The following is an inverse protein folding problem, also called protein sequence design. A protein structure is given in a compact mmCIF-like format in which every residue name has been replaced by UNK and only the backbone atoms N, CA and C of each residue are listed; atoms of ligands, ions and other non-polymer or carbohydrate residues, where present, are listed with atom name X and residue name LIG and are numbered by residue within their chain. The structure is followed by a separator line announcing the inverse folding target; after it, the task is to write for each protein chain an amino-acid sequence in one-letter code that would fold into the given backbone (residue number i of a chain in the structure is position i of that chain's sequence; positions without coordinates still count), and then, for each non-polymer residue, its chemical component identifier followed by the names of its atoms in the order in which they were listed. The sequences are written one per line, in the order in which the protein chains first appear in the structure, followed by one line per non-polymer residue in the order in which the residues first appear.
data_IF_922539897859
#
_entry.id   IF_922539897859
#
_cell.length_a   1.000
_cell.length_b   1.000
_cell.length_c   1.000
_cell.angle_alpha   90.00
_cell.angle_beta   90.00
_cell.angle_gamma   90.00
#
_symmetry.space_group_name_H-M   'P 1'
#
loop_
_entity.id
_entity.type
_entity.pdbx_description
1 polymer ?
#
# COMPACT_ATOMS: atom_id res chain seq x y z
N UNK A 1 -22.02 -13.92 -1.89
CA UNK A 1 -21.04 -14.23 -0.41
C UNK A 1 -20.34 -13.38 0.68
N UNK A 2 -19.53 -14.11 1.31
CA UNK A 2 -19.03 -12.99 2.59
C UNK A 2 -17.66 -12.42 2.09
N UNK A 3 -17.49 -11.22 1.74
CA UNK A 3 -16.35 -10.86 1.52
C UNK A 3 -16.01 -10.12 2.95
N UNK A 4 -14.72 -9.80 3.12
CA UNK A 4 -14.00 -9.23 3.81
C UNK A 4 -12.93 -8.09 3.32
N UNK A 5 -13.49 -7.02 3.79
CA UNK A 5 -12.17 -5.77 3.57
C UNK A 5 -11.81 -4.99 4.21
N UNK A 6 -10.14 -5.08 4.54
CA UNK A 6 -9.32 -5.39 5.56
C UNK A 6 -8.90 -3.61 4.99
N UNK A 7 -9.28 -3.00 6.04
CA UNK A 7 -8.87 -1.66 6.14
C UNK A 7 -10.20 -0.67 5.32
N UNK A 8 -11.23 -0.07 5.81
CA UNK A 8 -12.25 0.86 5.31
C UNK A 8 -12.01 2.18 4.86
N UNK A 9 -10.62 2.45 4.48
CA UNK A 9 -10.23 3.72 4.14
C UNK A 9 -10.74 4.53 2.60
N UNK A 10 -10.09 4.63 1.77
CA UNK A 10 -10.41 5.63 0.61
C UNK A 10 -10.40 4.53 -0.56
N UNK A 11 -9.55 3.45 -0.65
CA UNK A 11 -10.09 2.34 -1.68
C UNK A 11 -10.80 0.95 -1.19
N UNK A 12 -10.49 0.68 -0.38
CA UNK A 12 -11.49 -0.58 0.56
C UNK A 12 -12.50 0.14 1.22
N UNK A 13 -13.14 0.96 1.26
CA UNK A 13 -14.32 1.79 1.50
C UNK A 13 -15.20 1.86 0.36
N UNK A 14 -14.14 2.30 -0.66
CA UNK A 14 -14.95 1.95 -2.50
C UNK A 14 -15.95 0.39 -2.60
N UNK A 15 -14.55 0.04 -2.22
CA UNK A 15 -14.66 -1.75 -2.89
C UNK A 15 -15.81 -2.42 -1.58
N UNK A 16 -15.87 -1.91 -0.59
CA UNK A 16 -16.87 -2.17 0.59
C UNK A 16 -18.38 -1.81 0.08
N UNK A 17 -18.61 -0.77 -0.42
CA UNK A 17 -19.75 -0.27 -0.77
C UNK A 17 -20.45 -0.65 -1.99
N UNK A 18 -19.36 -1.00 -2.90
CA UNK A 18 -19.70 -1.24 -4.01
C UNK A 18 -20.51 -2.93 -3.83
N UNK A 19 -19.48 -3.95 -3.16
CA UNK A 19 -19.71 -4.77 -2.59
C UNK A 19 -21.04 -5.18 -1.77
N UNK A 20 -21.23 -4.60 -1.01
CA UNK A 20 -22.70 -4.17 -0.28
C UNK A 20 -23.96 -4.03 -1.27
N UNK A 21 -23.52 -3.06 -2.15
CA UNK A 21 -24.55 -2.61 -3.29
C UNK A 21 -25.16 -3.92 -4.33
N UNK A 22 -24.03 -4.71 -4.54
CA UNK A 22 -23.89 -5.84 -5.12
C UNK A 22 -25.03 -6.66 -4.04
N UNK A 23 -25.21 -6.39 -2.96
CA UNK A 23 -25.91 -7.95 -2.43
C UNK A 23 -25.24 -8.70 -1.78
N UNK A 24 -23.83 -8.67 -1.67
CA UNK A 24 -22.78 -9.54 -0.83
C UNK A 24 -22.87 -9.06 0.70
N UNK A 25 -22.44 -9.67 1.53
CA UNK A 25 -22.32 -10.15 3.14
C UNK A 25 -21.10 -9.28 3.51
N UNK A 26 -20.91 -7.86 3.66
CA UNK A 26 -19.60 -6.94 3.61
C UNK A 26 -18.92 -7.12 5.09
N UNK A 27 -18.18 -7.81 5.38
CA UNK A 27 -17.43 -7.07 6.66
C UNK A 27 -16.28 -6.37 6.36
N UNK A 28 -15.94 -4.89 7.28
CA UNK A 28 -14.90 -4.81 7.06
C UNK A 28 -13.58 -3.96 8.18
N UNK A 29 -12.70 -4.18 8.25
CA UNK A 29 -11.99 -3.87 9.45
C UNK A 29 -11.39 -2.46 9.43
N UNK A 30 -11.81 -1.83 10.20
CA UNK A 30 -11.10 -0.42 10.07
C UNK A 30 -10.84 0.15 12.15
N UNK A 31 -10.45 1.43 12.24
CA UNK A 31 -9.72 2.09 13.58
C UNK A 31 -10.41 2.98 13.54
N UNK A 32 -10.47 3.61 14.98
CA UNK A 32 -11.06 5.27 15.58
C UNK A 32 -11.88 5.92 14.94
N UNK A 33 -11.68 6.95 14.41
CA UNK A 33 -12.63 7.97 13.73
C UNK A 33 -13.78 6.95 13.14
N UNK A 34 -13.22 6.34 11.46
CA UNK A 34 -13.73 5.62 10.73
C UNK A 34 -14.50 4.29 10.90
N UNK A 35 -14.08 3.26 11.69
CA UNK A 35 -14.64 2.70 12.58
C UNK A 35 -15.83 2.65 13.82
N UNK A 36 -15.96 3.99 14.46
CA UNK A 36 -17.06 4.28 14.64
C UNK A 36 -18.29 5.03 13.76
N UNK A 37 -17.99 5.38 12.42
CA UNK A 37 -18.49 6.15 11.86
C UNK A 37 -19.63 5.06 10.83
N UNK A 38 -18.31 4.20 10.47
CA UNK A 38 -18.87 2.74 10.28
C UNK A 38 -19.86 2.25 10.73
N UNK A 39 -19.84 2.03 11.81
CA UNK A 39 -20.79 1.35 12.82
C UNK A 39 -22.18 2.45 13.15
N UNK A 40 -21.98 3.66 12.95
CA UNK A 40 -23.40 4.65 13.17
C UNK A 40 -23.94 4.48 12.28
N UNK A 41 -23.12 5.18 11.02
CA UNK A 41 -23.91 5.52 10.20
C UNK A 41 -23.25 4.92 8.54
N UNK A 42 -22.80 3.95 8.53
CA UNK A 42 -22.42 2.95 7.37
C UNK A 42 -21.55 3.64 6.56
N UNK A 43 -21.15 3.28 5.30
CA UNK A 43 -20.23 3.54 4.11
C UNK A 43 -20.92 4.37 3.42
N UNK A 44 -21.09 5.93 3.27
CA UNK A 44 -21.61 6.57 2.00
C UNK A 44 -20.56 6.76 1.13
N UNK A 45 -20.82 6.38 -0.03
CA UNK A 45 -20.23 6.24 -1.38
C UNK A 45 -20.58 7.48 -2.33
N UNK A 46 -20.24 8.42 -2.78
CA UNK A 46 -20.43 8.98 -3.63
C UNK A 46 -19.45 8.96 -5.44
N UNK A 47 -19.82 9.84 -6.27
CA UNK A 47 -18.82 10.26 -7.41
C UNK A 47 -19.40 9.64 -8.50
N UNK A 48 -17.97 8.90 -9.61
CA UNK A 48 -18.37 8.26 -10.66
C UNK A 48 -19.24 7.12 -11.28
N UNK A 49 -18.94 6.19 -9.81
CA UNK A 49 -19.51 4.87 -9.85
C UNK A 49 -21.34 4.72 -9.04
N UNK A 50 -21.79 6.28 -9.04
CA UNK A 50 -22.95 6.49 -8.40
C UNK A 50 -22.71 6.85 -6.80
N UNK A 51 -24.45 6.77 -5.91
CA UNK A 51 -24.62 6.98 -4.97
C UNK A 51 -24.90 5.49 -4.02
N UNK A 52 -23.90 5.20 -3.00
CA UNK A 52 -24.89 4.01 -2.34
C UNK A 52 -24.15 3.81 -0.88
N UNK A 53 -25.49 3.98 0.20
CA UNK A 53 -24.80 4.37 1.59
C UNK A 53 -24.92 2.89 2.19
N UNK A 54 -23.34 2.19 1.88
CA UNK A 54 -23.96 0.41 2.60
C UNK A 54 -23.45 0.70 4.27
N UNK A 55 -24.07 -0.51 4.63
CA UNK A 55 -24.19 -0.95 6.34
C UNK A 55 -23.22 -2.31 6.31
N UNK A 56 -21.90 -1.97 6.13
CA UNK A 56 -21.10 -3.43 6.59
C UNK A 56 -21.20 -4.16 8.05
N UNK A 57 -21.23 -5.02 8.45
CA UNK A 57 -20.24 -5.09 9.46
C UNK A 57 -19.16 -4.59 9.59
N UNK A 58 -18.89 -3.71 11.11
CA UNK A 58 -17.35 -3.07 10.79
C UNK A 58 -16.46 -3.32 12.31
N UNK A 59 -15.17 -4.25 12.18
CA UNK A 59 -14.91 -4.47 13.51
C UNK A 59 -13.31 -3.63 13.60
N UNK A 60 -12.62 -3.97 14.75
CA UNK A 60 -11.01 -3.58 14.46
C UNK A 60 -10.18 -4.84 13.82
N UNK A 61 -10.94 -6.03 14.39
CA UNK A 61 -10.43 -7.32 13.62
C UNK A 61 -11.60 -8.09 12.63
N UNK A 62 -11.22 -9.26 12.16
CA UNK A 62 -12.32 -10.36 11.93
C UNK A 62 -12.89 -10.87 13.28
N UNK A 63 -14.24 -11.34 12.74
CA UNK A 63 -14.82 -12.49 13.46
C UNK A 63 -15.39 -13.13 13.13
N UNK A 64 -15.28 -13.33 11.47
CA UNK A 64 -15.99 -14.16 11.03
C UNK A 64 -15.12 -14.75 9.62
N UNK A 65 -14.78 -16.18 8.84
CA UNK A 65 -14.31 -16.68 7.91
C UNK A 65 -14.80 -16.11 7.32
N UNK A 66 -14.38 -15.25 6.10
CA UNK A 66 -14.65 -14.67 4.81
C UNK A 66 -14.50 -15.83 3.78
N UNK A 67 -15.47 -15.86 2.65
CA UNK A 67 -14.92 -16.69 1.46
C UNK A 67 -13.90 -15.67 0.75
N UNK A 68 -13.46 -14.53 0.26
CA UNK A 68 -12.93 -13.61 -0.18
C UNK A 68 -12.30 -12.74 0.67
N UNK A 69 -11.35 -12.41 1.04
CA UNK A 69 -10.17 -11.19 1.92
C UNK A 69 -9.93 -10.55 0.81
N UNK A 70 -9.77 -8.65 1.18
CA UNK A 70 -9.21 -7.81 0.23
C UNK A 70 -8.75 -7.12 1.30
N UNK A 71 -7.24 -6.88 1.10
CA UNK A 71 -6.46 -6.18 1.97
C UNK A 71 -6.25 -4.72 1.28
N UNK A 72 -6.68 -3.45 2.11
CA UNK A 72 -6.60 -2.22 1.30
C UNK A 72 -5.90 -1.40 2.39
N UNK A 73 -5.41 -1.60 3.61
CA UNK A 73 -4.59 -1.11 4.32
C UNK A 73 -2.86 -0.52 4.06
N UNK A 74 -2.43 0.60 4.38
CA UNK A 74 -1.38 0.86 3.86
C UNK A 74 -0.19 -0.03 4.05
N UNK A 75 0.58 -0.21 3.43
CA UNK A 75 1.71 -1.11 3.06
C UNK A 75 2.59 -1.47 3.84
N UNK A 76 2.72 -0.01 5.05
CA UNK A 76 3.37 0.04 6.00
C UNK A 76 2.50 -0.65 7.33
N UNK A 77 0.79 -0.80 7.34
CA UNK A 77 0.25 -1.40 8.25
C UNK A 77 0.02 -2.83 7.85
N UNK A 78 0.28 -3.01 6.71
CA UNK A 78 0.35 -4.72 6.09
C UNK A 78 0.32 -5.57 7.16
N UNK A 79 1.74 -5.57 7.43
CA UNK A 79 1.85 -7.13 8.72
C UNK A 79 1.31 -6.90 9.79
N UNK A 80 0.89 -6.02 10.24
CA UNK A 80 0.16 -5.80 11.85
C UNK A 80 -1.24 -6.40 11.29
N UNK A 81 -1.74 -6.04 9.92
CA UNK A 81 -3.45 -5.90 9.59
C UNK A 81 -3.57 -7.86 9.28
N UNK A 82 -2.49 -8.50 8.90
CA UNK A 82 -2.51 -9.42 8.35
C UNK A 82 -2.52 -10.43 9.42
N UNK A 83 -2.01 -9.92 11.03
CA UNK A 83 -1.16 -10.97 11.71
C UNK A 83 -2.24 -11.09 12.73
N UNK A 84 -3.37 -9.74 12.71
CA UNK A 84 -3.90 -9.77 13.48
C UNK A 84 -5.66 -10.40 12.95
N UNK A 85 -5.33 -10.91 11.82
CA UNK A 85 -6.46 -11.58 10.84
C UNK A 85 -6.16 -12.73 10.47
N UNK A 86 -4.88 -13.51 11.17
CA UNK A 86 -4.21 -14.51 10.47
C UNK A 86 -5.22 -15.86 10.37
N UNK A 87 -5.93 -15.66 11.51
CA UNK A 87 -6.82 -17.18 11.97
C UNK A 87 -8.02 -17.35 11.37
N UNK A 88 -8.68 -16.26 10.61
CA UNK A 88 -9.85 -15.91 9.52
C UNK A 88 -9.38 -16.03 8.00
N UNK A 89 -8.05 -16.04 7.87
CA UNK A 89 -7.25 -15.67 6.53
C UNK A 89 -7.14 -17.33 6.19
N UNK A 90 -6.66 -18.04 6.89
CA UNK A 90 -6.28 -19.13 6.36
C UNK A 90 -6.61 -20.28 5.39
N UNK A 91 -5.83 -20.37 4.10
CA UNK A 91 -7.17 -20.99 3.14
C UNK A 91 -7.75 -19.90 2.25
N UNK A 92 -8.17 -18.54 2.57
CA UNK A 92 -9.08 -17.68 2.16
C UNK A 92 -8.40 -17.15 1.00
N UNK A 93 -8.94 -16.90 -0.30
CA UNK A 93 -8.36 -16.08 -1.50
C UNK A 93 -8.02 -14.82 -0.88
N UNK A 94 -7.03 -14.22 -0.79
CA UNK A 94 -6.71 -12.78 -0.40
C UNK A 94 -6.15 -11.59 -2.10
N UNK A 95 -7.05 -10.80 -2.02
CA UNK A 95 -6.31 -9.84 -3.29
C UNK A 95 -5.61 -8.80 -2.40
N UNK A 96 -4.61 -8.89 -2.66
CA UNK A 96 -3.46 -7.38 -2.05
C UNK A 96 -3.93 -6.00 -2.81
N UNK A 97 -4.65 -5.16 -2.59
CA UNK A 97 -4.96 -3.77 -3.27
C UNK A 97 -3.80 -2.97 -2.46
N UNK A 98 -2.75 -2.53 -3.05
CA UNK A 98 -1.81 -1.80 -2.23
C UNK A 98 -1.27 -0.90 -3.47
N UNK A 99 -0.53 0.11 -3.30
CA UNK A 99 0.15 0.86 -3.84
C UNK A 99 2.02 0.80 -3.88
N UNK A 100 2.76 0.73 -4.73
CA UNK A 100 4.23 0.71 -5.08
C UNK A 100 4.26 -1.18 -5.23
N UNK A 101 5.74 -1.41 -4.12
CA UNK A 101 6.01 -2.87 -4.72
C UNK A 101 5.91 -4.04 -3.63
N UNK A 102 6.15 -5.00 -3.81
CA UNK A 102 6.05 -6.05 -2.84
C UNK A 102 4.93 -6.44 -1.29
N UNK A 103 3.79 -5.74 -1.42
CA UNK A 103 3.00 -6.03 -0.78
C UNK A 103 2.52 -7.26 -0.98
N UNK A 104 1.98 -7.69 -2.08
CA UNK A 104 1.35 -9.25 -2.28
C UNK A 104 2.07 -10.58 -2.03
N UNK A 105 3.87 -10.00 -2.35
CA UNK A 105 4.73 -10.87 -1.99
C UNK A 105 4.92 -10.80 -0.72
N UNK A 106 5.20 -9.92 0.27
CA UNK A 106 4.99 -9.83 1.39
C UNK A 106 3.91 -10.75 2.27
N UNK A 107 2.58 -10.27 1.84
CA UNK A 107 1.46 -11.46 2.30
C UNK A 107 1.48 -12.80 2.06
N UNK A 108 2.09 -12.84 1.15
CA UNK A 108 1.97 -14.52 0.54
C UNK A 108 2.89 -15.14 1.61
N UNK A 109 4.14 -14.55 1.68
CA UNK A 109 5.90 -14.85 2.67
C UNK A 109 4.56 -15.17 4.22
N UNK A 110 3.95 -13.99 4.38
CA UNK A 110 3.31 -14.25 5.96
C UNK A 110 2.26 -15.10 6.40
N UNK A 111 1.95 -15.60 4.96
CA UNK A 111 0.36 -16.36 5.31
C UNK A 111 0.32 -17.41 4.09
N UNK A 112 1.48 -18.67 4.25
CA UNK A 112 1.99 -19.45 2.98
C UNK A 112 0.93 -20.41 2.91
N UNK A 113 -0.37 -20.65 3.46
CA UNK A 113 -1.38 -21.39 3.22
C UNK A 113 -2.71 -20.53 2.24
N UNK A 114 -3.05 -19.52 2.05
CA UNK A 114 -3.61 -18.01 1.84
C UNK A 114 -3.20 -17.79 0.29
N UNK A 115 -3.75 -17.92 -0.58
CA UNK A 115 -3.93 -18.14 -1.89
C UNK A 115 -4.13 -16.69 -2.59
N UNK A 116 -2.94 -16.17 -2.73
CA UNK A 116 -2.60 -14.29 -2.76
C UNK A 116 -2.68 -13.98 -4.10
N UNK A 117 -3.74 -13.02 -4.40
CA UNK A 117 -3.78 -12.26 -5.67
C UNK A 117 -3.33 -11.09 -5.76
N UNK A 118 -2.33 -10.14 -6.33
CA UNK A 118 -2.36 -9.09 -6.81
C UNK A 118 -3.26 -8.04 -7.19
N UNK A 119 -3.72 -7.37 -6.45
CA UNK A 119 -4.34 -5.92 -7.08
C UNK A 119 -4.30 -5.05 -7.47
N UNK A 120 -4.17 -4.14 -8.45
CA UNK A 120 -3.14 -3.03 -8.97
C UNK A 120 -4.90 -1.83 -9.15
N UNK A 121 -5.05 -1.30 -8.41
CA UNK A 121 -6.55 0.10 -8.57
C UNK A 121 -5.98 1.07 -9.46
N UNK A 122 -6.39 1.26 -10.38
CA UNK A 122 -6.20 2.95 -11.13
C UNK A 122 -7.35 3.83 -11.20
N UNK A 123 -8.51 3.56 -10.55
CA UNK A 123 -9.53 4.48 -10.43
C UNK A 123 -9.09 5.05 -9.12
N UNK A 124 -9.25 6.34 -8.73
CA UNK A 124 -8.67 7.47 -8.13
C UNK A 124 -10.26 7.36 -6.92
N UNK A 125 -9.69 7.31 -5.53
CA UNK A 125 -10.77 7.19 -4.64
C UNK A 125 -10.07 8.56 -3.53
N UNK A 126 -11.20 8.86 -3.02
CA UNK A 126 -11.06 10.14 -2.04
C UNK A 126 -11.46 9.73 -0.32
N UNK A 127 -10.83 9.83 0.73
CA UNK A 127 -11.16 9.51 1.72
C UNK A 127 -11.70 10.98 2.47
N UNK A 128 -13.28 11.12 2.55
CA UNK A 128 -13.43 13.04 2.26
C UNK A 128 -13.84 13.37 4.01
N UNK A 129 -14.21 12.66 4.70
CA UNK A 129 -14.39 13.00 6.25
C UNK A 129 -14.60 10.60 6.92
N UNK A 130 -14.43 10.26 7.97
CA UNK A 130 -15.01 9.49 8.19
C UNK A 130 -16.31 9.13 8.18
N UNK A 131 -16.37 7.74 7.48
CA UNK A 131 -17.71 7.04 7.27
C UNK A 131 -17.90 8.00 5.48
N UNK A 132 -17.16 8.28 4.66
CA UNK A 132 -17.39 8.84 3.74
C UNK A 132 -16.54 8.84 2.57
N UNK A 133 -16.53 8.23 1.51
CA UNK A 133 -15.97 8.11 0.16
C UNK A 133 -16.29 8.30 -1.24
N UNK A 134 -15.33 8.16 -1.91
CA UNK A 134 -15.94 9.33 -2.92
C UNK A 134 -14.99 8.72 -4.13
N UNK A 135 -15.03 8.55 -5.55
CA UNK A 135 -14.57 8.24 -6.44
C UNK A 135 -14.49 9.60 -7.87
N UNK A 136 -13.16 9.65 -7.54
CA UNK A 136 -12.95 10.84 -8.43
C UNK A 136 -12.86 10.05 -9.56
N UNK A 137 -12.48 9.37 -9.95
CA UNK A 137 -11.77 9.45 -11.25
C UNK A 137 -12.03 7.43 -11.21
N UNK A 138 -12.76 7.41 -12.50
CA UNK A 138 -13.06 5.73 -12.54
C UNK A 138 -12.20 5.01 -13.43
N UNK A 139 -11.68 3.76 -13.47
CA UNK A 139 -10.49 3.46 -13.98
C UNK A 139 -10.94 1.52 -13.22
N UNK A 140 -10.20 0.61 -14.77
CA UNK A 140 -10.14 -0.54 -13.95
C UNK A 140 -9.29 -0.85 -12.99
N UNK A 141 -9.75 -1.98 -12.12
CA UNK A 141 -8.40 -2.40 -10.94
C UNK A 141 -7.81 -3.73 -11.96
N UNK A 142 -6.84 -3.86 -12.26
CA UNK A 142 -5.91 -4.72 -12.77
C UNK A 142 -5.56 -5.91 -11.45
N UNK A 143 -6.07 -7.33 -11.77
CA UNK A 143 -5.70 -8.22 -11.21
C UNK A 143 -4.81 -9.48 -11.98
N UNK A 144 -3.43 -9.83 -10.73
CA UNK A 144 -2.78 -11.04 -11.69
C UNK A 144 -1.66 -11.96 -10.26
N UNK A 145 -1.64 -12.89 -10.79
CA UNK A 145 -0.43 -13.29 -10.02
C UNK A 145 0.87 -12.79 -9.10
N UNK A 146 1.02 -12.80 -7.74
CA UNK A 146 2.38 -12.22 -7.29
C UNK A 146 3.62 -12.54 -8.22
N UNK A 147 4.65 -12.44 -8.43
CA UNK A 147 6.36 -12.85 -8.85
C UNK A 147 5.75 -13.77 -7.55
N UNK A 148 6.32 -14.94 -8.18
CA UNK A 148 6.74 -16.43 -7.55
C UNK A 148 8.09 -15.59 -6.40
N UNK A 149 8.29 -15.52 -5.32
CA UNK A 149 8.88 -15.42 -4.69
C UNK A 149 9.96 -16.34 -4.81
N UNK A 150 11.22 -16.08 -5.48
CA UNK A 150 12.63 -17.24 -5.06
C UNK A 150 12.35 -17.53 -4.00
N UNK A 151 12.57 -18.36 -3.24
CA UNK A 151 13.06 -19.52 -1.96
C UNK A 151 14.05 -18.35 -1.54
N UNK A 152 14.16 -17.63 -0.74
CA UNK A 152 15.16 -16.81 -0.03
C UNK A 152 16.38 -17.66 0.27
N UNK A 153 17.04 -17.78 -0.44
CA UNK A 153 18.70 -18.65 -0.40
C UNK A 153 18.93 -18.25 0.80
N UNK A 154 19.22 -18.84 2.07
CA UNK A 154 19.75 -18.49 3.47
C UNK A 154 20.35 -17.39 3.13
N UNK A 155 20.41 -16.40 3.27
CA UNK A 155 20.85 -15.11 3.19
C UNK A 155 20.39 -14.38 4.67
N UNK A 156 21.48 -13.92 5.28
CA UNK A 156 21.28 -13.56 6.93
C UNK A 156 19.99 -12.43 6.61
N UNK A 157 19.17 -12.91 7.89
CA UNK A 157 18.27 -12.26 8.53
C UNK A 157 18.47 -10.29 8.37
N UNK A 158 17.73 -9.92 7.59
CA UNK A 158 18.15 -8.30 7.91
C UNK A 158 18.14 -7.82 9.27
N UNK A 159 19.31 -7.09 9.52
CA UNK A 159 19.93 -6.99 10.65
C UNK A 159 19.10 -5.93 10.63
N UNK A 160 17.91 -5.56 12.01
CA UNK A 160 17.03 -4.31 12.63
C UNK A 160 18.14 -3.11 11.87
N UNK A 161 17.67 -2.01 11.21
CA UNK A 161 18.84 -1.14 10.65
C UNK A 161 18.99 -0.11 12.44
N UNK A 162 19.95 -0.23 12.48
CA UNK A 162 20.48 0.66 13.35
C UNK A 162 19.39 1.97 13.23
N UNK A 163 18.70 2.71 14.86
CA UNK A 163 18.30 4.00 14.13
C UNK A 163 19.69 5.16 13.95
N UNK A 164 19.14 5.51 13.18
CA UNK A 164 19.70 7.07 13.19
C UNK A 164 19.97 8.22 13.90
N UNK A 165 21.17 7.98 14.48
CA UNK A 165 21.73 8.80 15.66
C UNK A 165 22.01 10.03 15.27
N UNK A 166 20.67 11.25 15.60
CA UNK A 166 21.14 12.42 15.38
C UNK A 166 22.52 13.08 15.96
N UNK A 167 23.35 13.34 15.28
CA UNK A 167 24.24 14.14 15.60
C UNK A 167 23.60 15.21 17.35
N UNK A 168 24.25 15.12 18.12
CA UNK A 168 23.79 15.44 19.19
C UNK A 168 24.54 17.58 18.39
N UNK A 169 23.61 18.28 19.16
CA UNK A 169 23.76 20.33 18.76
C UNK A 169 25.27 20.51 19.35
N UNK A 170 25.76 21.15 19.06
CA UNK A 170 27.49 21.48 18.85
C UNK A 170 27.06 23.02 19.93
N UNK A 171 27.40 23.39 21.03
CA UNK A 171 27.38 24.35 21.66
C UNK A 171 27.78 25.49 20.88
N UNK A 172 26.90 26.54 20.56
CA UNK A 172 27.39 27.66 19.90
C UNK A 172 26.69 28.26 19.30
N UNK A 173 25.75 29.26 20.10
CA UNK A 173 24.73 30.11 20.31
C UNK A 173 25.24 31.68 20.15
N UNK A 174 25.35 32.46 19.02
CA UNK A 174 24.95 33.95 19.96
C UNK A 174 23.73 34.46 19.83
N UNK A 175 23.12 35.03 20.61
CA UNK A 175 21.62 35.64 20.74
C UNK A 175 21.61 36.34 19.75
N UNK A 176 20.19 36.63 19.14
CA UNK A 176 19.55 38.11 18.51
C UNK A 176 18.29 37.80 19.08
N UNK A 177 17.48 38.70 20.15
CA UNK A 177 16.18 38.98 20.99
C UNK A 177 15.30 39.55 19.57
N UNK A 178 13.88 38.73 19.54
CA UNK A 178 13.08 39.22 18.81
C UNK A 178 11.52 39.54 19.57
N UNK A 179 10.57 40.28 19.50
CA UNK A 179 9.58 40.33 20.76
C UNK A 179 8.49 39.85 20.97
N UNK A 180 8.16 39.49 22.60
CA UNK A 180 6.90 38.79 22.80
C UNK A 180 5.39 39.67 22.10
N UNK A 181 4.03 38.92 22.02
CA UNK A 181 2.97 39.59 21.77
C UNK A 181 2.18 38.40 21.87
N UNK A 182 1.34 38.87 23.66
CA UNK A 182 0.50 37.86 24.14
C UNK A 182 -0.99 38.46 23.42
N UNK A 183 -1.98 37.56 23.62
CA UNK A 183 -3.37 37.46 23.83
C UNK A 183 -4.06 36.42 23.51
N UNK A 184 -4.00 35.43 24.09
CA UNK A 184 -5.56 35.45 24.66
C UNK A 184 -6.89 34.92 23.74
N UNK A 185 -7.60 34.07 24.26
CA UNK A 185 -8.87 33.48 25.00
C UNK A 185 -9.62 32.56 24.48
N UNK A 186 -9.76 31.58 26.02
CA UNK A 186 -10.57 30.29 26.26
C UNK A 186 -12.18 30.83 26.03
N UNK A 187 -12.94 30.07 25.61
CA UNK A 187 -13.98 29.82 26.41
C UNK A 187 -14.31 28.06 26.83
N UNK A 188 -15.02 28.25 28.03
CA UNK A 188 -15.26 27.22 29.04
C UNK A 188 -16.62 26.45 28.80
N UNK A 189 -17.02 25.23 29.14
CA UNK A 189 -17.94 24.26 28.87
C UNK A 189 -18.68 24.58 30.35
N UNK A 190 -20.09 24.49 30.03
CA UNK A 190 -21.35 23.76 30.77
C UNK A 190 -21.23 22.27 31.27
N UNK A 191 -21.40 22.31 32.38
CA UNK A 191 -21.81 20.71 33.26
C UNK A 191 -23.13 20.85 33.16
N UNK A 192 -23.77 19.30 33.37
CA UNK A 192 -24.95 18.76 34.20
C UNK A 192 -25.45 17.70 33.45
N UNK A 193 -25.17 16.64 34.19
CA UNK A 193 -25.70 16.35 35.55
C UNK A 193 -27.47 15.66 35.24
N UNK A 194 -26.63 14.58 35.27
CA UNK A 194 -27.97 13.49 35.43
C UNK A 194 -27.77 11.86 36.02
N UNK A 195 -28.32 11.58 37.17
CA UNK A 195 -28.11 10.38 37.81
C UNK A 195 -28.43 8.79 36.73
N UNK A 196 -28.05 7.19 36.94
CA UNK A 196 -28.41 6.38 36.59
C UNK A 196 -28.09 5.30 37.81
N UNK A 197 -28.73 4.79 38.46
CA UNK A 197 -28.56 3.82 39.07
C UNK A 197 -28.04 1.98 38.58
N UNK A 198 -27.85 1.52 38.90
CA UNK A 198 -27.43 0.42 38.29
C UNK A 198 -27.37 -0.76 39.36
N UNK A 199 -28.17 -1.99 39.85
CA UNK A 199 -27.91 -3.04 40.80
C UNK A 199 -26.94 -3.72 40.33
N UNK A 200 -26.04 -4.54 41.56
CA UNK A 200 -25.33 -5.94 41.45
C UNK A 200 -25.92 -6.91 41.12
N UNK A 201 -25.43 -7.76 40.10
CA UNK A 201 -25.34 -9.15 40.27
C UNK A 201 -24.44 -10.25 40.43
N UNK A 202 -24.70 -10.97 41.79
CA UNK A 202 -23.62 -11.69 42.44
C UNK A 202 -23.22 -12.90 41.18
N UNK A 203 -21.83 -13.34 41.58
CA UNK A 203 -21.84 -14.45 41.53
C UNK A 203 -22.12 -16.10 41.87
N UNK A 204 -22.04 -17.05 40.97
CA UNK A 204 -22.23 -18.64 41.58
C UNK A 204 -21.26 -19.52 40.42
N UNK A 205 -21.13 -20.72 40.84
CA UNK A 205 -19.60 -21.28 40.75
C UNK A 205 -19.82 -22.66 39.77
N UNK A 206 -18.57 -23.04 38.93
CA UNK A 206 -17.87 -23.64 38.04
C UNK A 206 -17.52 -25.13 39.51
N UNK A 207 -18.06 -26.41 38.85
CA UNK A 207 -17.47 -27.67 39.40
C UNK A 207 -16.63 -28.05 38.26
N UNK A 208 -15.62 -28.98 38.99
CA UNK A 208 -13.83 -29.34 38.57
C UNK A 208 -14.15 -31.00 38.04
N UNK A 209 -13.53 -31.14 37.47
CA UNK A 209 -13.10 -33.19 37.09
C UNK A 209 -13.46 -33.45 35.73
N UNK A 210 -12.92 -34.16 35.32
CA UNK A 210 -11.36 -34.99 35.58
C UNK A 210 -10.84 -35.71 34.30
N UNK A 211 -9.59 -35.68 33.74
CA UNK A 211 -8.83 -36.96 33.27
C UNK A 211 -9.05 -37.98 33.83
N UNK A 212 -8.26 -38.83 33.51
CA UNK A 212 -7.37 -39.45 32.26
C UNK A 212 -8.18 -41.03 31.53
N UNK A 213 -6.89 -41.48 31.01
CA UNK A 213 -5.80 -41.80 30.67
C UNK A 213 -5.30 -42.09 29.31
N UNK A 214 -3.69 -42.42 29.24
CA UNK A 214 -2.94 -42.39 28.01
C UNK A 214 -3.12 -43.75 27.97
N UNK A 215 -2.59 -43.90 26.44
CA UNK A 215 -1.35 -44.73 26.02
C UNK A 215 -1.29 -45.34 24.32
N UNK A 216 -0.19 -45.82 23.65
CA UNK A 216 1.12 -45.69 23.82
C UNK A 216 1.33 -45.30 22.07
N UNK A 217 2.93 -44.88 22.62
CA UNK A 217 3.93 -44.81 21.38
C UNK A 217 4.41 -46.12 20.32
N UNK A 218 4.70 -45.82 19.69
CA UNK A 218 5.84 -47.01 18.45
C UNK A 218 5.81 -45.93 17.75
N UNK A 219 7.52 -46.57 17.70
CA UNK A 219 8.64 -46.33 17.09
C UNK A 219 8.99 -47.29 16.06
N UNK A 220 9.50 -46.79 14.74
CA UNK A 220 10.46 -47.00 13.65
C UNK A 220 10.79 -46.35 12.87
N UNK A 221 11.86 -45.69 12.75
CA UNK A 221 13.17 -46.22 12.04
C UNK A 221 13.31 -45.91 10.57
N UNK A 222 13.80 -44.81 10.34
CA UNK A 222 14.75 -44.51 9.12
C UNK A 222 15.66 -45.83 8.49
N UNK A 223 16.04 -45.89 7.45
CA UNK A 223 17.50 -45.44 6.87
C UNK A 223 17.71 -44.60 6.39
N UNK A 224 19.21 -44.40 5.83
CA UNK A 224 20.36 -43.45 5.77
C UNK A 224 20.73 -43.79 3.97
N UNK A 225 20.91 -42.56 3.12
CA UNK A 225 20.38 -42.57 1.76
C UNK A 225 21.70 -43.00 0.91
N UNK A 226 21.55 -43.59 -0.42
CA UNK A 226 22.30 -43.59 -1.59
C UNK A 226 22.20 -42.78 -2.34
N UNK A 227 23.79 -42.38 -2.37
CA UNK A 227 23.73 -41.40 -3.36
C UNK A 227 24.00 -41.53 -5.08
N UNK A 228 23.08 -40.95 -5.97
CA UNK A 228 23.48 -40.93 -6.74
C UNK A 228 22.94 -39.68 -7.57
N UNK A 229 24.04 -38.08 -7.46
CA UNK A 229 23.91 -36.86 -8.54
C UNK A 229 23.27 -37.13 -10.34
N UNK A 230 22.18 -37.07 -10.24
CA UNK A 230 21.39 -36.64 -11.27
C UNK A 230 21.37 -34.88 -11.29
N UNK A 231 21.28 -34.48 -12.66
CA UNK A 231 21.20 -33.06 -12.88
C UNK A 231 20.19 -32.75 -12.21
N UNK A 232 19.52 -31.66 -12.03
CA UNK A 232 18.33 -30.70 -11.54
C UNK A 232 17.76 -30.77 -12.56
N UNK A 233 16.77 -30.37 -13.65
CA UNK A 233 16.07 -29.79 -14.96
C UNK A 233 15.12 -30.00 -13.29
N UNK A 234 14.69 -28.82 -12.91
CA UNK A 234 13.68 -28.28 -12.16
C UNK A 234 12.29 -28.99 -12.38
N UNK A 235 11.60 -29.67 -12.33
CA UNK A 235 10.33 -30.09 -12.51
C UNK A 235 9.67 -29.43 -11.09
N UNK A 236 8.24 -28.75 -11.34
CA UNK A 236 8.07 -27.68 -9.90
C UNK A 236 7.62 -28.78 -8.72
N UNK A 237 8.13 -28.56 -7.68
CA UNK A 237 7.55 -29.91 -6.87
C UNK A 237 6.53 -30.01 -6.78
N UNK A 238 5.48 -30.92 -6.36
CA UNK A 238 4.37 -31.10 -6.01
C UNK A 238 3.37 -29.92 -5.24
N UNK A 239 4.10 -29.56 -4.39
CA UNK A 239 3.41 -28.65 -3.68
C UNK A 239 3.21 -27.31 -3.90
N UNK A 240 4.23 -27.10 -5.19
CA UNK A 240 4.59 -25.67 -5.62
C UNK A 240 3.81 -25.92 -6.92
N UNK A 241 3.25 -27.13 -7.48
CA UNK A 241 2.12 -26.88 -8.36
C UNK A 241 0.60 -26.67 -8.00
N UNK A 242 0.59 -27.48 -6.70
CA UNK A 242 -0.41 -27.09 -5.86
C UNK A 242 -0.64 -25.97 -5.56
N UNK A 243 0.20 -25.12 -4.71
CA UNK A 243 0.06 -23.71 -4.54
C UNK A 243 -0.32 -22.67 -6.09
N UNK A 244 0.03 -23.04 -6.94
CA UNK A 244 -0.01 -22.17 -7.91
C UNK A 244 -1.52 -22.67 -8.43
N UNK A 245 -1.93 -23.45 -8.90
CA UNK A 245 -3.18 -23.83 -9.48
C UNK A 245 -4.41 -23.45 -7.99
N UNK A 246 -4.14 -23.27 -6.66
CA UNK A 246 -4.98 -22.56 -5.48
C UNK A 246 -4.64 -20.85 -5.85
N UNK A 247 -3.48 -20.68 -6.71
CA UNK A 247 -3.74 -18.86 -6.66
C UNK A 247 -4.26 -18.39 -7.74
N UNK A 248 -4.33 -19.24 -8.96
CA UNK A 248 -4.91 -19.52 -9.90
C UNK A 248 -6.77 -19.47 -9.86
N UNK A 249 -7.10 -20.56 -9.13
CA UNK A 249 -8.72 -20.77 -8.59
C UNK A 249 -9.13 -18.92 -7.75
N UNK A 250 -8.20 -18.78 -6.71
CA UNK A 250 -8.55 -17.33 -6.35
C UNK A 250 -8.83 -16.02 -6.96
N UNK A 251 -7.50 -16.23 -8.29
CA UNK A 251 -7.65 -15.13 -9.21
C UNK A 251 -9.33 -15.32 -10.32
N UNK A 252 -9.35 -16.43 -10.29
CA UNK A 252 -10.74 -16.78 -11.40
C UNK A 252 -11.63 -16.44 -10.08
N UNK A 253 -11.78 -16.69 -9.29
CA UNK A 253 -13.10 -16.45 -7.90
C UNK A 253 -12.64 -14.86 -7.53
N UNK A 254 -11.87 -13.82 -7.48
CA UNK A 254 -11.18 -12.22 -7.38
C UNK A 254 -11.87 -11.78 -8.59
N UNK A 255 -11.85 -12.21 -9.86
CA UNK A 255 -11.93 -11.74 -10.76
C UNK A 255 -13.95 -11.51 -11.30
N UNK A 256 -14.13 -13.03 -11.24
CA UNK A 256 -16.06 -13.11 -11.29
C UNK A 256 -16.19 -11.97 -10.12
N UNK A 257 -16.30 -12.42 -9.06
CA UNK A 257 -16.50 -11.70 -7.60
C UNK A 257 -16.41 -10.12 -8.08
N UNK A 258 -15.19 -9.47 -7.51
CA UNK A 258 -14.68 -8.28 -7.61
C UNK A 258 -15.47 -7.51 -9.21
N UNK A 259 -15.43 -8.43 -10.80
CA UNK A 259 -15.84 -7.96 -11.68
C UNK A 259 -17.05 -7.75 -11.96
N UNK A 260 -18.75 -7.99 -11.08
CA UNK A 260 -19.66 -8.03 -10.70
C UNK A 260 -20.23 -6.34 -10.65
N UNK A 261 -19.04 -6.01 -9.56
CA UNK A 261 -19.25 -4.12 -9.49
C UNK A 261 -18.63 -3.49 -9.65
N UNK A 262 -17.46 -3.67 -9.88
CA UNK A 262 -16.76 -3.00 -10.70
C UNK A 262 -15.95 -3.30 -11.28
N UNK A 263 -14.51 -2.46 -12.74
CA UNK A 263 -14.55 -3.00 -13.87
C UNK A 263 -12.70 -3.42 -13.27
N UNK A 264 -13.00 -4.81 -13.72
CA UNK A 264 -11.64 -5.67 -13.45
C UNK A 264 -11.06 -5.67 -15.11
N UNK A 265 -9.58 -5.62 -15.41
CA UNK A 265 -8.80 -6.71 -16.08
C UNK A 265 -8.00 -7.75 -15.29
N UNK A 266 -7.60 -8.35 -16.30
CA UNK A 266 -6.69 -9.42 -15.69
C UNK A 266 -5.66 -9.61 -15.98
N UNK A 267 -4.13 -9.31 -15.89
CA UNK A 267 -2.51 -9.22 -16.45
C UNK A 267 -2.05 -11.04 -16.06
N UNK A 268 -1.68 -11.13 -17.07
CA UNK A 268 -0.46 -12.18 -16.59
C UNK A 268 1.00 -11.68 -16.44
N UNK A 269 1.13 -10.47 -16.81
CA UNK A 269 2.21 -9.67 -16.22
C UNK A 269 1.82 -8.73 -14.94
N UNK A 270 1.44 -9.24 -13.93
CA UNK A 270 0.94 -8.38 -12.72
C UNK A 270 2.45 -7.71 -12.56
N UNK A 271 3.72 -7.78 -12.16
CA UNK A 271 5.04 -7.05 -11.77
C UNK A 271 5.25 -5.82 -12.79
N UNK A 272 5.02 -6.18 -14.15
CA UNK A 272 5.21 -5.24 -15.39
C UNK A 272 4.27 -4.25 -15.46
N UNK A 273 2.78 -4.29 -14.81
CA UNK A 273 1.91 -3.55 -14.43
C UNK A 273 2.13 -2.82 -12.97
N UNK A 274 2.67 -2.81 -12.19
CA UNK A 274 3.41 -2.17 -11.13
C UNK A 274 4.29 -1.56 -11.40
N UNK A 275 5.34 -2.03 -11.60
CA UNK A 275 6.40 -0.99 -12.22
C UNK A 275 5.61 -0.36 -13.58
N UNK A 276 4.55 -0.44 -14.54
CA UNK A 276 4.45 1.04 -15.29
C UNK A 276 3.37 2.06 -14.37
N UNK A 277 2.56 1.33 -12.98
CA UNK A 277 2.00 2.27 -12.40
C UNK A 277 2.73 2.76 -11.61
N UNK A 278 4.27 2.51 -11.21
CA UNK A 278 5.05 2.70 -10.18
C UNK A 278 6.04 4.01 -10.79
N UNK A 279 5.95 3.93 -12.19
CA UNK A 279 6.67 4.91 -13.33
C UNK A 279 5.90 6.38 -13.23
N UNK A 280 4.38 6.31 -13.49
CA UNK A 280 3.49 7.17 -12.66
C UNK A 280 3.53 7.35 -12.04
N UNK A 281 3.48 7.17 -10.51
CA UNK A 281 3.53 7.41 -9.05
C UNK A 281 4.90 8.79 -8.61
N UNK A 282 5.58 8.00 -9.52
CA UNK A 282 7.42 8.90 -9.24
C UNK A 282 6.54 10.41 -8.99
N UNK A 283 5.51 10.76 -9.66
CA UNK A 283 5.15 12.20 -9.98
C UNK A 283 4.78 12.81 -8.43
N UNK A 284 4.17 12.16 -7.74
CA UNK A 284 3.38 11.85 -5.88
C UNK A 284 4.85 12.94 -5.13
N UNK A 285 6.24 12.33 -5.49
CA UNK A 285 6.68 12.58 -4.13
C UNK A 285 6.95 14.52 -4.30
N UNK A 286 7.31 15.00 -5.50
CA UNK A 286 7.92 16.48 -5.46
C UNK A 286 6.54 17.56 -5.20
N UNK A 287 4.90 17.35 -5.18
CA UNK A 287 3.87 17.87 -4.59
C UNK A 287 4.23 17.62 -2.97
N UNK A 288 4.25 16.53 -2.61
CA UNK A 288 4.98 16.23 -0.97
C UNK A 288 6.19 17.13 -0.39
N UNK A 289 7.01 17.29 -1.42
CA UNK A 289 7.75 18.10 -1.23
C UNK A 289 7.76 19.64 -0.94
N UNK A 290 6.86 19.55 -2.21
CA UNK A 290 6.86 21.21 -2.18
C UNK A 290 5.61 21.49 -1.55
N UNK A 291 4.60 21.25 -1.77
CA UNK A 291 3.21 21.95 -0.99
C UNK A 291 2.40 21.93 -2.91
N UNK A 292 2.99 22.53 -3.55
CA UNK A 292 2.18 22.22 -4.88
C UNK A 292 1.43 21.23 -5.24
N UNK A 293 0.47 21.62 -6.31
CA UNK A 293 -0.01 20.71 -7.31
C UNK A 293 1.12 19.84 -8.45
N UNK A 294 0.37 18.80 -8.48
CA UNK A 294 1.25 17.93 -9.48
C UNK A 294 1.36 18.91 -11.32
N UNK A 295 0.04 19.95 -11.24
CA UNK A 295 0.33 20.80 -12.53
C UNK A 295 1.46 21.72 -12.17
N UNK A 296 1.81 22.12 -10.92
CA UNK A 296 2.51 23.32 -10.58
C UNK A 296 4.33 22.51 -10.42
N UNK A 297 3.90 21.28 -10.66
CA UNK A 297 5.52 20.94 -10.39
C UNK A 297 6.29 20.41 -11.72
N UNK A 298 4.90 20.32 -12.83
CA UNK A 298 5.58 19.38 -14.37
C UNK A 298 5.42 20.76 -14.96
N UNK A 299 5.12 22.17 -14.19
CA UNK A 299 5.24 23.70 -15.12
C UNK A 299 6.27 23.80 -14.68
N UNK A 300 7.25 23.72 -13.37
CA UNK A 300 8.32 24.21 -13.39
C UNK A 300 9.14 23.48 -13.99
N UNK A 301 10.29 24.01 -14.71
CA UNK A 301 11.71 23.35 -15.26
C UNK A 301 11.88 22.70 -14.01
N UNK A 302 12.30 23.00 -13.21
CA UNK A 302 13.72 22.10 -12.45
C UNK A 302 13.21 21.32 -11.48
N UNK A 303 11.61 21.61 -10.78
CA UNK A 303 11.09 20.13 -10.47
C UNK A 303 10.90 19.23 -11.45
N UNK A 304 10.66 19.42 -12.95
CA UNK A 304 10.02 18.81 -14.20
C UNK A 304 11.71 18.28 -15.02
N UNK A 305 12.65 18.48 -14.31
CA UNK A 305 13.58 18.05 -14.43
C UNK A 305 13.96 16.92 -13.31
N UNK A 306 14.05 17.11 -12.08
CA UNK A 306 14.12 16.16 -11.02
C UNK A 306 12.93 15.29 -11.36
N UNK A 307 12.32 15.16 -11.64
CA UNK A 307 10.82 13.76 -11.77
C UNK A 307 11.44 13.16 -13.13
N UNK A 308 11.70 13.96 -14.33
CA UNK A 308 12.09 13.27 -15.21
C UNK A 308 13.62 12.22 -15.06
N UNK A 309 13.98 12.68 -13.99
CA UNK A 309 15.14 11.82 -13.80
C UNK A 309 14.72 10.84 -12.48
N UNK A 310 14.36 11.08 -11.68
CA UNK A 310 13.52 9.87 -10.95
C UNK A 310 12.89 8.73 -11.77
N UNK A 311 11.98 9.28 -12.81
CA UNK A 311 11.38 8.49 -13.58
C UNK A 311 12.00 7.69 -14.09
N UNK A 312 13.24 8.06 -14.75
CA UNK A 312 14.68 7.34 -15.87
C UNK A 312 14.88 6.29 -15.20
N UNK A 313 16.03 6.75 -13.77
CA UNK A 313 16.27 5.89 -12.85
C UNK A 313 15.30 4.34 -12.29
N UNK A 314 13.96 4.94 -12.29
CA UNK A 314 12.96 3.78 -11.96
C UNK A 314 13.03 3.09 -12.98
N UNK A 315 13.25 3.46 -14.63
CA UNK A 315 13.05 2.40 -15.38
C UNK A 315 14.58 1.60 -15.42
N UNK A 316 15.17 2.63 -15.63
CA UNK A 316 16.94 1.91 -15.39
C UNK A 316 16.79 0.61 -14.36
N UNK A 317 16.35 0.85 -13.18
CA UNK A 317 16.56 -0.55 -11.68
C UNK A 317 15.53 -1.32 -12.41
N UNK A 318 14.53 -1.07 -12.85
CA UNK A 318 13.68 -2.05 -13.82
C UNK A 318 13.70 -2.98 -14.46
N UNK A 319 14.78 -2.39 -15.70
CA UNK A 319 15.63 -3.25 -16.47
C UNK A 319 16.60 -3.91 -16.52
N UNK A 320 17.40 -3.14 -14.70
CA UNK A 320 18.30 -4.29 -14.28
C UNK A 320 17.89 -5.46 -13.45
N UNK A 321 16.73 -5.81 -13.43
CA UNK A 321 15.72 -6.73 -12.63
C UNK A 321 14.88 -7.38 -13.63
N UNK A 322 15.05 -7.19 -15.00
CA UNK A 322 14.94 -8.01 -16.01
C UNK A 322 13.34 -7.61 -16.16
N UNK A 323 12.31 -6.85 -15.90
CA UNK A 323 11.27 -6.69 -15.79
C UNK A 323 10.82 -5.90 -16.73
N UNK A 324 9.79 -6.40 -18.03
CA UNK A 324 9.07 -6.24 -19.25
C UNK A 324 8.03 -5.58 -18.14
N UNK A 325 7.73 -4.09 -19.02
CA UNK A 325 6.51 -3.52 -18.64
C UNK A 325 5.36 -4.10 -19.13
N UNK A 326 4.40 -3.99 -18.41
CA UNK A 326 2.64 -3.94 -18.91
C UNK A 326 2.01 -2.75 -19.76
N UNK A 327 1.91 -2.52 -20.51
CA UNK A 327 0.99 -1.46 -21.55
C UNK A 327 0.23 -0.95 -20.37
N UNK A 328 -0.17 -0.01 -19.56
CA UNK A 328 -0.93 0.87 -19.15
C UNK A 328 -0.64 2.18 -19.17
N UNK A 329 -1.96 2.63 -18.65
CA UNK A 329 -2.31 4.41 -18.77
C UNK A 329 -1.15 4.60 -20.07
N UNK A 330 -1.65 3.98 -21.25
CA UNK A 330 -0.68 4.53 -22.74
C UNK A 330 0.64 4.78 -22.37
N UNK A 331 1.31 3.94 -21.62
CA UNK A 331 2.70 3.67 -21.30
C UNK A 331 2.95 2.30 -21.93
N UNK A 332 3.79 2.04 -22.89
CA UNK A 332 4.11 0.81 -23.10
C UNK A 332 5.47 -0.07 -22.88
N UNK A 333 6.04 -1.27 -22.58
CA UNK A 333 7.81 -1.00 -22.45
C UNK A 333 8.59 -0.36 -23.40
N UNK A 334 8.25 -0.46 -24.79
CA UNK A 334 8.96 0.70 -25.77
C UNK A 334 9.17 1.70 -25.47
N UNK A 335 7.56 2.36 -25.13
CA UNK A 335 7.58 3.98 -24.89
C UNK A 335 8.47 4.38 -23.86
N UNK A 336 8.76 3.49 -22.78
CA UNK A 336 9.51 3.83 -21.53
C UNK A 336 10.83 3.43 -21.71
N UNK A 337 11.66 2.55 -22.18
CA UNK A 337 12.62 2.66 -22.89
C UNK A 337 13.10 3.25 -23.76
N UNK A 338 12.48 3.74 -24.58
CA UNK A 338 12.94 5.17 -25.52
C UNK A 338 13.21 6.40 -24.80
N UNK A 339 12.05 6.80 -24.25
CA UNK A 339 11.69 7.50 -22.47
C UNK A 339 13.16 7.57 -21.87
N UNK A 340 13.73 6.37 -20.81
CA UNK A 340 14.72 6.55 -20.33
C UNK A 340 16.22 6.61 -21.09
N UNK A 341 15.96 5.91 -22.53
CA UNK A 341 17.56 6.72 -23.63
C UNK A 341 17.44 8.01 -24.20
N UNK A 342 16.31 8.61 -24.31
CA UNK A 342 16.08 9.62 -24.76
C UNK A 342 16.93 10.38 -24.12
N UNK A 343 17.81 12.03 -25.06
CA UNK A 343 17.94 13.32 -24.56
C UNK A 343 16.97 14.28 -23.55
N UNK A 344 17.51 14.50 -22.34
CA UNK A 344 16.65 14.81 -21.49
C UNK A 344 15.90 16.15 -21.54
N UNK A 345 15.98 16.95 -22.90
CA UNK A 345 14.89 17.61 -23.02
C UNK A 345 13.34 16.61 -23.70
N UNK A 346 14.12 16.07 -24.58
CA UNK A 346 12.73 15.43 -25.33
C UNK A 346 12.17 14.68 -24.17
N UNK A 347 13.29 13.85 -23.23
CA UNK A 347 12.21 12.95 -21.79
C UNK A 347 11.42 13.88 -21.25
N UNK A 348 11.77 15.06 -20.72
CA UNK A 348 10.54 15.90 -20.26
C UNK A 348 9.54 15.92 -21.21
N UNK A 349 9.21 15.54 -22.31
CA UNK A 349 7.68 15.49 -22.65
C UNK A 349 7.03 14.53 -22.37
N UNK A 350 7.56 13.44 -21.79
CA UNK A 350 6.30 12.40 -20.85
C UNK A 350 6.27 13.15 -19.83
N UNK A 351 6.44 13.43 -19.03
CA UNK A 351 5.55 14.20 -17.60
C UNK A 351 4.95 15.66 -18.36
N UNK A 352 4.99 16.27 -19.25
CA UNK A 352 4.08 17.10 -19.72
C UNK A 352 2.80 16.24 -20.61
N UNK A 353 3.07 15.35 -21.06
CA UNK A 353 1.66 15.04 -21.52
C UNK A 353 0.98 14.41 -20.28
N UNK A 354 1.93 13.39 -19.18
CA UNK A 354 0.62 12.93 -17.99
C UNK A 354 0.43 14.26 -17.40
N UNK A 355 0.50 15.12 -17.46
CA UNK A 355 0.17 16.34 -17.12
C UNK A 355 -1.85 17.18 -17.54
N UNK A 356 -1.52 16.50 -18.67
CA UNK A 356 -2.23 16.70 -19.67
C UNK A 356 -4.33 15.85 -19.31
N UNK A 357 -3.03 14.90 -18.95
CA UNK A 357 -4.47 14.05 -18.40
C UNK A 357 -5.01 14.10 -16.79
N UNK A 358 -4.31 15.39 -16.24
CA UNK A 358 -4.69 15.29 -14.58
C UNK A 358 -5.79 16.60 -15.11
N UNK A 359 -6.34 17.17 -15.85
CA UNK A 359 -6.89 18.11 -15.82
C UNK A 359 -6.55 19.75 -15.34
N UNK A 360 -7.34 20.44 -14.90
CA UNK A 360 -7.28 21.93 -14.81
C UNK A 360 -7.44 21.81 -13.30
N UNK A 361 -8.18 21.62 -12.45
CA UNK A 361 -8.53 21.20 -11.35
C UNK A 361 -6.46 21.10 -10.49
N UNK A 362 -6.26 21.81 -9.46
CA UNK A 362 -4.98 21.76 -8.35
C UNK A 362 -5.09 19.89 -8.22
N UNK A 363 -4.43 19.19 -8.56
CA UNK A 363 -4.40 17.97 -8.16
C UNK A 363 -3.18 17.61 -7.12
N UNK A 364 -3.02 17.53 -5.44
CA UNK A 364 -2.00 17.38 -4.83
C UNK A 364 -0.96 16.12 -5.17
N UNK A 365 -1.33 15.22 -5.73
CA UNK A 365 -1.51 13.96 -5.31
C UNK A 365 -1.91 12.97 -4.31
N UNK A 366 -1.17 11.80 -4.86
CA UNK A 366 -2.17 11.31 -2.87
C UNK A 366 -1.06 11.02 -1.96
N UNK A 367 0.62 11.64 -2.01
CA UNK A 367 1.42 11.53 -0.85
C UNK A 367 1.23 12.95 -0.47
N UNK A 368 0.81 13.76 -0.87
CA UNK A 368 1.02 15.00 -0.51
C UNK A 368 -0.65 15.34 0.33
N UNK A 369 -1.49 14.67 -0.17
CA UNK A 369 -3.13 14.47 0.58
C UNK A 369 -2.71 13.68 1.75
N UNK A 370 -1.80 12.78 2.19
CA UNK A 370 -1.47 12.08 3.53
C UNK A 370 -1.04 13.00 4.08
N UNK A 371 -0.04 13.69 4.02
CA UNK A 371 0.98 14.97 4.93
C UNK A 371 -0.53 16.11 5.28
N UNK A 372 -1.24 16.31 3.80
CA UNK A 372 -2.40 17.50 4.34
C UNK A 372 -3.38 16.72 5.50
N UNK A 373 -3.30 15.05 5.69
CA UNK A 373 -4.16 14.82 6.61
C UNK A 373 -3.75 14.09 8.03
N UNK A 374 -2.17 14.62 8.20
CA UNK A 374 -1.70 14.29 9.20
C UNK A 374 -1.21 12.39 9.15
N UNK A 375 -1.17 11.90 8.20
CA UNK A 375 -1.04 10.29 8.08
C UNK A 375 0.34 10.35 6.96
N UNK A 376 1.01 8.91 8.16
CA UNK A 376 2.43 8.84 7.31
C UNK A 376 2.09 8.10 5.89
N UNK A 377 3.07 8.86 4.80
CA UNK A 377 3.08 8.56 3.18
C UNK A 377 3.39 6.96 3.09
N UNK A 378 3.19 7.22 1.74
CA UNK A 378 3.73 5.72 0.88
C UNK A 378 5.03 5.62 0.12
N UNK A 379 5.79 6.84 0.58
CA UNK A 379 6.90 7.04 -0.23
C UNK A 379 8.40 6.36 -0.01
N UNK A 380 7.99 4.87 1.08
CA UNK A 380 8.84 3.98 1.05
C UNK A 380 8.41 2.89 0.48
N UNK A 381 7.09 2.80 -0.17
CA UNK A 381 6.67 1.83 -0.65
C UNK A 381 6.61 2.41 -2.45
N UNK A 382 6.83 3.44 -3.03
CA UNK A 382 7.09 4.29 -3.96
C UNK A 382 8.42 4.61 -4.13
N UNK A 383 8.80 5.44 -4.25
CA UNK A 383 10.22 5.71 -4.63
C UNK A 383 11.22 4.85 -3.49
N UNK A 384 10.83 4.65 -2.49
CA UNK A 384 12.06 3.80 -1.48
C UNK A 384 11.82 1.68 -2.10
N UNK A 385 10.62 1.38 -2.82
CA UNK A 385 10.93 0.32 -3.36
C UNK A 385 11.63 0.71 -4.69
N UNK A 386 11.69 1.61 -5.51
CA UNK A 386 13.00 1.81 -6.49
C UNK A 386 14.22 1.74 -6.08
N UNK A 387 14.09 2.26 -4.56
CA UNK A 387 16.00 2.33 -4.10
C UNK A 387 16.32 0.66 -3.76
N UNK A 388 14.94 0.19 -2.96
CA UNK A 388 15.28 -1.58 -2.39
C UNK A 388 15.77 -2.24 -3.85
N UNK A 389 14.83 -2.09 -4.88
CA UNK A 389 15.34 -2.61 -6.36
C UNK A 389 16.77 -2.62 -6.95
N UNK A 390 16.57 -1.39 -6.49
CA UNK A 390 18.12 -1.00 -7.50
C UNK A 390 19.29 -1.81 -6.34
N UNK A 391 19.12 -1.47 -5.29
CA UNK A 391 19.89 -2.21 -4.42
C UNK A 391 20.65 -4.00 -4.70
N UNK A 392 19.03 -4.55 -4.98
CA UNK A 392 18.63 -6.25 -5.09
C UNK A 392 18.95 -6.07 -6.25
N UNK A 393 19.68 -5.25 -7.44
CA UNK A 393 20.23 -5.30 -8.47
C UNK A 393 21.80 -5.40 -8.75
N UNK A 394 21.89 -4.52 -7.69
CA UNK A 394 23.66 -3.99 -7.61
C UNK A 394 23.59 -2.83 -8.18
N UNK A 395 23.04 -1.91 -8.33
CA UNK A 395 22.71 -0.66 -8.67
C UNK A 395 22.30 0.08 -8.28
N UNK A 396 22.64 1.61 -8.34
CA UNK A 396 22.10 2.60 -7.33
C UNK A 396 20.98 3.67 -7.55
N UNK A 397 20.31 4.29 -6.92
CA UNK A 397 19.24 4.87 -7.21
C UNK A 397 19.34 6.34 -6.38
N UNK A 398 20.19 7.42 -6.65
CA UNK A 398 20.46 8.14 -5.79
C UNK A 398 19.62 9.37 -5.98
N UNK A 399 18.67 9.75 -7.02
CA UNK A 399 17.77 10.66 -7.18
C UNK A 399 16.44 9.89 -6.59
N UNK A 400 15.66 8.87 -6.68
CA UNK A 400 15.00 8.12 -5.47
C UNK A 400 15.30 8.36 -4.07
N UNK A 401 16.44 8.05 -3.44
CA UNK A 401 17.06 8.17 -2.16
C UNK A 401 16.86 9.27 -1.75
N UNK A 402 17.15 10.20 -2.56
CA UNK A 402 16.93 12.12 -2.46
C UNK A 402 15.24 12.55 -1.80
N UNK A 403 14.49 11.85 -2.78
CA UNK A 403 13.20 12.00 -3.00
C UNK A 403 12.67 11.62 -1.38
N UNK A 404 12.85 10.27 -1.43
CA UNK A 404 12.21 9.68 -0.10
C UNK A 404 13.02 10.60 0.96
N UNK A 405 14.16 10.85 1.40
CA UNK A 405 14.58 11.50 2.51
C UNK A 405 14.12 13.03 2.35
N UNK A 406 13.35 13.48 1.43
CA UNK A 406 13.01 15.05 1.18
C UNK A 406 11.38 14.70 1.43
N UNK A 407 10.50 13.46 1.46
CA UNK A 407 9.68 13.69 1.91
C UNK A 407 9.60 13.35 3.05
N UNK A 408 10.31 12.40 4.14
CA UNK A 408 10.35 12.09 5.46
C UNK A 408 10.53 13.32 6.24
N UNK A 409 11.55 14.63 5.57
CA UNK A 409 12.07 15.80 6.40
C UNK A 409 10.69 16.67 6.17
N UNK A 410 9.44 16.34 5.31
CA UNK A 410 8.38 17.15 5.45
C UNK A 410 7.48 16.36 6.52
N UNK A 411 7.10 15.36 6.45
CA UNK A 411 7.08 15.23 7.31
C UNK A 411 7.06 15.02 8.92
N UNK A 412 8.28 15.36 9.23
CA UNK A 412 8.81 15.27 10.27
C UNK A 412 8.80 16.85 10.66
N UNK A 413 9.14 17.99 9.80
CA UNK A 413 9.42 19.35 10.26
C UNK A 413 7.95 20.05 9.86
N UNK A 414 7.34 19.59 9.22
CA UNK A 414 5.68 19.97 8.63
C UNK A 414 6.21 21.40 7.78
N UNK A 415 7.25 21.45 7.31
CA UNK A 415 7.75 22.54 6.04
C UNK A 415 7.85 22.01 4.76
N UNK A 416 7.61 22.54 3.54
CA UNK A 416 7.71 22.30 2.35
C UNK A 416 8.83 22.96 2.39
N UNK A 417 9.46 22.54 1.35
CA UNK A 417 10.95 22.81 0.52
C UNK A 417 10.57 23.49 -0.71
N UNK A 418 11.51 24.62 -1.24
CA UNK A 418 10.88 25.50 -2.50
C UNK A 418 11.44 24.66 -3.08
N UNK A 419 11.43 24.93 -5.13
CA UNK A 419 11.43 24.37 -6.43
C UNK A 419 13.11 24.75 -6.22
N UNK A 420 13.91 25.89 -5.34
CA UNK A 420 15.21 26.49 -6.03
C UNK A 420 16.03 25.20 -4.90
N UNK A 421 15.53 25.23 -3.70
CA UNK A 421 16.34 24.46 -2.60
C UNK A 421 16.55 23.06 -3.37
N UNK A 422 15.39 22.43 -3.67
CA UNK A 422 15.65 21.30 -4.05
C UNK A 422 16.23 21.05 -5.39
N UNK A 423 16.24 21.72 -6.52
CA UNK A 423 17.58 21.85 -7.39
C UNK A 423 19.25 22.23 -7.50
N UNK A 424 19.11 22.74 -5.96
CA UNK A 424 20.52 23.10 -5.96
C UNK A 424 21.46 21.72 -4.61
N UNK A 425 19.91 20.95 -4.12
CA UNK A 425 20.32 19.53 -3.42
C UNK A 425 20.54 18.74 -4.12
N UNK A 426 20.64 18.16 -5.41
CA UNK A 426 20.52 17.61 -6.26
C UNK A 426 21.16 17.36 -7.60
N UNK A 427 22.42 16.73 -8.09
CA UNK A 427 23.34 16.66 -9.08
C UNK A 427 22.44 15.91 -10.17
N UNK A 428 21.88 16.29 -11.36
CA UNK A 428 21.21 15.73 -11.99
C UNK A 428 22.35 15.23 -13.37
N UNK A 429 22.17 13.97 -13.85
CA UNK A 429 22.61 13.52 -14.79
C UNK A 429 22.67 14.55 -15.95
N UNK A 430 23.57 14.29 -16.84
CA UNK A 430 23.59 15.35 -17.78
C UNK A 430 22.70 14.72 -18.92
#
# INVERSE_FOLDING_TARGET
MRIAVIGAGAVGGVIAALADRAGHAVTVTARGAQLEAVQRSGLHLTGHWGEHTARPRASAVLDERPELAVLTVKAQDARAALEANADFLDGVPLVVVQNGLGGAEAAAAQLPTTPVVGGLALFAASYLSPGEVSITTPAATYLGLPAAVPPLGRGAAPSPAAPFTTPAPSDAAPSTTAPSNAAASTPAAPSDGAASTTPALTSAPAPASASPPASPSVSASAPAPSSASAAADGLPTASAASARSAAEAALRLATATLGAFMPIEVTANFAGAQWTKLIVNQVNALPAITGLSVQETIADPRLRAVLTASMREAVAVARARDVHFETLLGLSDRLLRIFAAAPRPLAQLLPRLMSRRVGSTPNPGSTLQSIRRGQLTEIDHLNGAVMREARAAGVEAPINAHLVRLVHRVEAEGAFITPEEIAISLTLPK
#
